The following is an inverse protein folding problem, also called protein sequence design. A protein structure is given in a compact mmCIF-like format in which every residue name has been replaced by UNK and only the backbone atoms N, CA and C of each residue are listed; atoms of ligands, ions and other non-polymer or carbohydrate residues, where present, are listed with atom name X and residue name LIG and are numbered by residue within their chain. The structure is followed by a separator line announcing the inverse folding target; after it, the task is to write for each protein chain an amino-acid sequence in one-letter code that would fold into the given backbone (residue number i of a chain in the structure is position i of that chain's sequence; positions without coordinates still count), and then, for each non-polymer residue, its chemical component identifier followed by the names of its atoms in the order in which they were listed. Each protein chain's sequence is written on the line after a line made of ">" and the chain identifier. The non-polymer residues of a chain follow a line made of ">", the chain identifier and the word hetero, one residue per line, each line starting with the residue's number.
data_IF_629308658490
#
_entry.id   IF_629308658490
#
_cell.length_a   1.000
_cell.length_b   1.000
_cell.length_c   1.000
_cell.angle_alpha   90.00
_cell.angle_beta   90.00
_cell.angle_gamma   90.00
#
_symmetry.space_group_name_H-M   'P 1'
#
loop_
_entity.id
_entity.type
_entity.pdbx_description
1 polymer ?
#
# COMPACT_ATOMS: atom_id res chain seq x y z
N UNK A 1 -18.28 5.42 -4.66
CA UNK A 1 -16.84 5.48 -5.89
C UNK A 1 -16.93 5.89 -6.49
N UNK A 2 -18.17 5.38 -7.82
CA UNK A 2 -18.58 5.67 -9.34
C UNK A 2 -18.76 7.30 -9.52
N UNK A 3 -19.13 7.81 -8.69
CA UNK A 3 -19.46 9.33 -8.44
C UNK A 3 -17.83 10.16 -8.29
N UNK A 4 -17.23 9.10 -7.45
CA UNK A 4 -15.68 9.78 -7.62
C UNK A 4 -15.10 9.56 -8.88
N UNK A 5 -15.08 8.35 -9.05
CA UNK A 5 -14.27 7.89 -10.52
C UNK A 5 -15.10 8.56 -11.82
N UNK A 6 -15.81 9.17 -12.10
CA UNK A 6 -16.27 9.83 -12.81
C UNK A 6 -16.94 8.43 -13.91
N UNK A 7 -16.76 6.97 -13.54
CA UNK A 7 -16.81 6.39 -14.97
C UNK A 7 -17.73 4.70 -13.59
N UNK A 8 -18.56 4.43 -14.77
CA UNK A 8 -18.81 2.39 -13.32
C UNK A 8 -17.77 1.48 -13.30
N UNK A 9 -17.46 1.50 -11.97
CA UNK A 9 -16.40 0.50 -11.16
C UNK A 9 -16.83 -0.94 -11.31
N UNK A 10 -16.08 -1.19 -12.29
CA UNK A 10 -16.12 -2.95 -11.98
C UNK A 10 -16.19 -3.53 -10.41
N UNK A 11 -17.14 -4.68 -10.35
CA UNK A 11 -17.21 -5.38 -8.87
C UNK A 11 -15.85 -5.46 -8.33
N UNK A 12 -15.51 -5.01 -6.82
CA UNK A 12 -14.36 -5.27 -6.65
C UNK A 12 -14.47 -5.69 -5.01
N UNK A 13 -13.53 -6.33 -4.21
CA UNK A 13 -13.80 -7.16 -2.98
C UNK A 13 -12.33 -6.26 -2.32
N UNK A 14 -12.71 -6.23 -1.06
CA UNK A 14 -11.47 -5.75 0.30
C UNK A 14 -10.25 -6.83 -0.47
N UNK A 15 -9.88 -7.47 -0.57
CA UNK A 15 -9.08 -8.34 -1.73
C UNK A 15 -8.19 -7.79 -2.21
N UNK A 16 -8.85 -7.18 -3.10
CA UNK A 16 -8.38 -6.38 -4.57
C UNK A 16 -7.86 -4.80 -3.58
N UNK A 17 -7.83 -4.84 -2.46
CA UNK A 17 -7.13 -3.55 -2.07
C UNK A 17 -5.31 -4.32 -1.78
N UNK A 18 -5.49 -5.45 -1.05
CA UNK A 18 -4.03 -6.49 -1.26
C UNK A 18 -3.80 -6.67 -2.37
N UNK A 19 -4.15 -6.79 -3.35
CA UNK A 19 -3.82 -7.63 -5.02
C UNK A 19 -3.20 -5.80 -5.66
N UNK A 20 -3.92 -4.78 -5.38
CA UNK A 20 -3.26 -3.37 -5.47
C UNK A 20 -2.31 -2.62 -4.64
N UNK A 21 -2.01 -2.94 -3.45
CA UNK A 21 -0.80 -3.18 -3.00
C UNK A 21 0.53 -2.95 -3.54
N UNK A 22 -0.18 -5.23 -3.57
CA UNK A 22 1.30 -5.76 -3.96
C UNK A 22 1.95 -5.82 -5.41
N UNK A 23 0.62 -5.21 -6.22
CA UNK A 23 1.72 -4.77 -7.83
C UNK A 23 2.32 -3.98 -8.20
N UNK A 24 1.49 -2.28 -6.55
CA UNK A 24 2.33 -1.51 -6.68
C UNK A 24 3.72 -1.18 -5.78
N UNK A 25 4.03 -2.53 -5.28
CA UNK A 25 4.84 -2.48 -3.87
C UNK A 25 6.48 -2.07 -4.22
N UNK A 26 6.41 -2.39 -5.87
CA UNK A 26 8.12 -2.63 -6.23
C UNK A 26 8.34 -1.06 -6.66
N UNK A 27 7.32 -0.50 -7.55
CA UNK A 27 6.80 0.98 -7.92
C UNK A 27 7.66 1.84 -6.65
N UNK A 28 7.25 1.56 -5.41
CA UNK A 28 7.44 2.57 -4.33
C UNK A 28 8.29 2.31 -3.57
N UNK A 29 9.37 1.51 -4.43
CA UNK A 29 11.17 0.75 -3.62
C UNK A 29 10.67 -0.06 -2.12
N UNK A 30 9.49 -0.96 -2.30
CA UNK A 30 9.49 -1.83 -1.55
C UNK A 30 9.74 -3.17 -1.70
N UNK A 31 10.44 -3.81 -1.20
CA UNK A 31 11.54 -5.52 -1.76
C UNK A 31 10.18 -6.11 -1.57
N UNK A 32 9.98 -7.25 -2.40
CA UNK A 32 9.23 -8.44 -2.26
C UNK A 32 8.89 -9.18 -1.04
N UNK A 33 9.76 -9.81 -0.38
CA UNK A 33 9.58 -10.07 0.82
C UNK A 33 9.10 -9.19 2.14
N UNK A 34 9.62 -7.91 2.14
CA UNK A 34 8.84 -6.63 2.81
C UNK A 34 7.44 -6.83 2.70
N UNK A 35 6.91 -6.68 1.21
CA UNK A 35 5.63 -6.61 0.91
C UNK A 35 4.96 -7.47 1.22
N UNK A 36 5.25 -9.31 1.05
CA UNK A 36 4.68 -9.69 1.86
C UNK A 36 4.59 -10.20 3.24
N UNK A 37 5.49 -9.63 4.23
CA UNK A 37 5.71 -9.16 5.41
C UNK A 37 4.29 -8.41 5.48
N UNK A 38 4.45 -6.98 5.39
CA UNK A 38 3.35 -6.05 5.45
C UNK A 38 1.96 -6.85 5.03
N UNK A 39 1.52 -7.50 4.14
CA UNK A 39 0.47 -8.46 3.63
C UNK A 39 0.33 -9.45 4.61
N UNK A 40 1.00 -9.95 6.17
CA UNK A 40 1.13 -10.47 6.97
C UNK A 40 0.52 -11.85 6.26
N UNK A 41 1.46 -12.38 5.34
CA UNK A 41 2.04 -13.49 4.81
C UNK A 41 3.28 -14.11 5.75
N UNK A 42 3.25 -15.57 6.09
CA UNK A 42 4.29 -16.00 6.35
C UNK A 42 5.58 -16.48 5.68
N UNK A 43 6.64 -16.62 6.29
CA UNK A 43 7.77 -17.23 5.73
C UNK A 43 7.56 -18.83 5.73
N UNK A 44 8.00 -19.39 4.33
CA UNK A 44 7.78 -20.48 4.23
C UNK A 44 9.19 -21.63 3.88
N UNK A 45 9.25 -22.33 4.12
CA UNK A 45 10.80 -23.11 4.27
C UNK A 45 11.54 -23.03 4.95
N UNK A 46 12.93 -22.48 5.12
CA UNK A 46 14.08 -22.40 5.59
C UNK A 46 13.89 -21.20 6.53
N UNK A 47 13.82 -20.39 5.27
CA UNK A 47 13.45 -18.87 5.80
C UNK A 47 12.41 -18.69 7.21
N UNK A 48 11.15 -19.73 7.39
CA UNK A 48 10.76 -19.05 8.16
C UNK A 48 10.98 -20.31 9.54
N UNK A 49 12.42 -20.80 8.91
CA UNK A 49 13.05 -21.84 10.05
C UNK A 49 13.59 -20.46 10.94
N UNK A 50 14.72 -19.93 9.75
CA UNK A 50 15.95 -18.91 10.33
C UNK A 50 15.83 -17.81 10.23
N UNK A 51 14.83 -17.18 9.93
CA UNK A 51 14.90 -15.68 9.91
C UNK A 51 13.76 -15.21 10.57
N UNK A 52 13.33 -15.24 11.98
CA UNK A 52 12.99 -14.60 12.52
C UNK A 52 12.28 -13.13 12.68
N UNK A 53 13.11 -12.48 11.88
CA UNK A 53 12.92 -11.35 12.40
C UNK A 53 12.01 -10.58 11.49
N UNK A 54 10.53 -9.96 12.25
CA UNK A 54 9.84 -9.27 11.43
C UNK A 54 9.89 -8.37 10.74
N UNK A 55 11.18 -7.46 10.37
CA UNK A 55 11.52 -6.79 9.65
C UNK A 55 10.60 -5.03 10.09
N UNK A 56 9.92 -5.07 11.57
CA UNK A 56 9.00 -4.05 11.84
C UNK A 56 9.45 -2.81 10.98
N UNK A 57 10.54 -2.30 11.39
CA UNK A 57 10.78 -0.82 10.90
C UNK A 57 11.40 -0.92 9.12
N UNK A 58 11.50 -2.07 8.19
CA UNK A 58 11.04 -1.98 7.01
C UNK A 58 9.66 -1.99 6.46
N UNK A 59 9.41 -2.90 7.61
CA UNK A 59 7.89 -2.08 6.85
C UNK A 59 7.13 -0.89 7.17
N UNK A 60 7.10 -0.24 8.05
CA UNK A 60 7.00 0.99 9.17
C UNK A 60 7.52 2.04 7.58
N UNK A 61 8.88 1.90 7.06
CA UNK A 61 9.41 2.59 6.19
C UNK A 61 8.15 2.15 4.66
N UNK A 62 8.09 0.96 4.84
CA UNK A 62 7.40 0.83 3.49
C UNK A 62 5.76 1.10 3.93
N UNK A 63 5.44 1.00 4.41
CA UNK A 63 3.81 1.53 4.93
C UNK A 63 4.01 3.19 4.25
N UNK A 64 4.90 3.84 5.02
CA UNK A 64 4.93 5.23 4.53
C UNK A 64 5.13 5.99 3.11
N UNK A 65 6.38 4.78 2.46
CA UNK A 65 6.53 5.12 1.23
C UNK A 65 4.94 4.87 0.15
N UNK A 66 4.44 3.65 1.02
CA UNK A 66 2.74 3.48 0.25
C UNK A 66 1.98 4.51 0.10
N UNK A 67 2.25 5.39 1.81
CA UNK A 67 0.91 6.44 1.83
C UNK A 67 1.29 7.46 1.13
N UNK A 68 2.30 7.85 1.29
CA UNK A 68 3.05 8.88 -0.06
C UNK A 68 2.45 8.77 -1.08
N UNK A 69 2.30 7.53 -1.76
CA UNK A 69 2.54 7.69 -2.92
C UNK A 69 0.80 7.52 -3.28
N UNK A 70 -0.12 7.25 -2.31
CA UNK A 70 -1.67 7.48 -2.56
C UNK A 70 -1.59 8.93 -2.37
N UNK A 71 -1.11 9.53 -1.47
CA UNK A 71 -1.41 10.91 -1.52
C UNK A 71 -0.74 12.30 -2.25
N UNK A 72 0.09 11.36 -3.14
CA UNK A 72 0.65 12.54 -4.58
C UNK A 72 -0.29 11.70 -5.63
N UNK A 73 -1.02 10.57 -5.37
CA UNK A 73 -2.26 10.44 -6.80
C UNK A 73 -3.13 11.58 -5.88
N UNK A 74 -3.52 11.44 -4.91
CA UNK A 74 -4.86 12.61 -4.51
C UNK A 74 -4.44 14.16 -4.74
N UNK A 75 -3.47 14.43 -4.56
CA UNK A 75 -2.79 15.83 -4.83
C UNK A 75 -2.96 15.77 -6.19
N UNK A 76 -1.95 14.78 -7.17
CA UNK A 76 -2.26 15.19 -8.20
C UNK A 76 -3.70 15.18 -8.96
N UNK A 77 -4.41 14.42 -8.83
CA UNK A 77 -6.03 14.25 -9.20
C UNK A 77 -6.77 15.47 -8.67
N UNK A 78 -6.53 16.53 -8.00
CA UNK A 78 -6.75 17.41 -6.75
C UNK A 78 -8.30 17.01 -5.92
N UNK A 79 -7.86 16.10 -5.30
CA UNK A 79 -9.02 15.62 -4.67
C UNK A 79 -8.70 15.23 -2.70
N UNK A 80 -7.72 16.50 -2.65
CA UNK A 80 -7.41 16.45 -1.22
C UNK A 80 -8.38 16.90 -0.37
N UNK A 81 -9.67 17.88 -0.50
CA UNK A 81 -10.54 18.15 0.22
C UNK A 81 -11.45 17.14 -0.05
N UNK A 82 -12.13 16.12 -1.37
CA UNK A 82 -12.76 15.17 -1.26
C UNK A 82 -12.73 14.16 -0.09
N UNK A 83 -11.29 13.92 -0.33
CA UNK A 83 -11.20 12.46 0.45
C UNK A 83 -10.33 13.12 1.47
N UNK A 84 -10.41 14.34 2.19
CA UNK A 84 -10.25 14.79 3.92
C UNK A 84 -8.65 14.17 3.96
N UNK A 85 -8.06 14.18 3.32
CA UNK A 85 -6.15 14.30 3.20
C UNK A 85 -6.43 15.12 4.66
N UNK A 86 -5.50 14.39 5.46
CA UNK A 86 -5.01 15.09 6.97
C UNK A 86 -3.10 16.15 6.49
N UNK A 87 -3.68 17.33 6.43
CA UNK A 87 -2.63 17.89 5.99
C UNK A 87 -1.10 17.87 6.17
N UNK A 88 -0.83 16.88 7.52
CA UNK A 88 0.39 16.66 7.53
C UNK A 88 0.70 15.17 6.39
N UNK A 89 0.15 14.69 6.02
CA UNK A 89 0.11 13.55 5.02
C UNK A 89 0.28 14.56 3.48
N UNK A 90 0.31 15.44 3.34
CA UNK A 90 1.14 16.00 2.14
C UNK A 90 2.06 16.98 2.25
N UNK A 91 2.83 17.18 3.11
CA UNK A 91 4.04 17.49 2.93
C UNK A 91 5.36 16.80 1.92
#
# INVERSE_FOLDING_TARGET
>A
MEKLAGAEIPSWHFHDLRRTFRSNARRVGIDRDIAELMLNHRRHGMEGIYDKNQQLELRAAGFAAWERHIVGLVVELKLVEELSVPPDAIS
#
